data_IF_219555651766
#
_entry.id   IF_219555651766
#
_cell.length_a   1.000
_cell.length_b   1.000
_cell.length_c   1.000
_cell.angle_alpha   90.00
_cell.angle_beta   90.00
_cell.angle_gamma   90.00
#
_symmetry.space_group_name_H-M   'P 1'
#
loop_
_entity.id
_entity.type
_entity.pdbx_description
1 polymer ?
#
# COMPACT_ATOMS: atom_id res chain seq x y z
N UNK A 1 -47.88 -5.00 9.61
CA UNK A 1 -46.88 -5.12 10.19
C UNK A 1 -45.64 -5.26 9.50
N UNK A 2 -44.78 -4.78 8.95
CA UNK A 2 -43.68 -5.42 7.67
C UNK A 2 -42.97 -5.68 9.08
N UNK A 3 -42.63 -7.14 8.60
CA UNK A 3 -41.67 -8.05 9.49
C UNK A 3 -40.09 -7.86 9.25
N UNK A 4 -39.43 -7.22 10.37
CA UNK A 4 -38.30 -6.21 9.96
C UNK A 4 -36.77 -7.49 9.97
N UNK A 5 -36.66 -7.30 8.37
CA UNK A 5 -35.81 -8.16 7.89
C UNK A 5 -34.58 -8.18 8.23
N UNK A 6 -34.26 -9.30 8.49
CA UNK A 6 -33.00 -10.21 9.03
C UNK A 6 -31.59 -9.19 8.72
N UNK A 7 -30.87 -8.55 9.21
CA UNK A 7 -29.89 -8.01 9.47
C UNK A 7 -28.69 -8.83 8.42
N UNK A 8 -27.76 -7.77 7.58
CA UNK A 8 -26.32 -8.82 6.79
C UNK A 8 -25.79 -9.40 8.29
N UNK A 9 -25.02 -10.70 7.90
CA UNK A 9 -24.16 -11.21 9.12
C UNK A 9 -22.51 -11.52 8.37
N UNK A 10 -21.87 -11.52 9.53
CA UNK A 10 -20.34 -12.04 8.64
C UNK A 10 -19.65 -12.84 9.41
N UNK A 11 -18.79 -13.71 8.41
CA UNK A 11 -18.21 -14.85 8.91
C UNK A 11 -16.64 -14.21 9.18
N UNK A 12 -16.14 -14.72 9.41
CA UNK A 12 -14.72 -14.48 9.65
C UNK A 12 -13.74 -15.42 9.93
N UNK A 13 -12.75 -16.02 9.10
CA UNK A 13 -11.74 -16.82 9.09
C UNK A 13 -10.73 -16.54 9.96
N UNK A 14 -10.87 -17.04 10.93
CA UNK A 14 -9.99 -16.89 12.54
C UNK A 14 -8.89 -18.19 12.74
N UNK A 15 -8.17 -18.67 12.16
CA UNK A 15 -7.98 -20.15 12.10
C UNK A 15 -6.08 -20.28 11.62
N UNK A 16 -5.22 -21.66 11.44
CA UNK A 16 -4.43 -22.26 11.04
C UNK A 16 -3.43 -21.13 10.15
N UNK A 17 -4.34 -20.62 8.92
CA UNK A 17 -3.55 -19.96 8.15
C UNK A 17 -4.44 -18.37 8.19
N UNK A 18 -5.25 -17.73 8.89
CA UNK A 18 -6.34 -16.68 8.76
C UNK A 18 -6.33 -15.89 10.02
N UNK A 19 -6.01 -15.13 10.17
CA UNK A 19 -5.21 -14.22 11.66
C UNK A 19 -3.55 -14.87 12.30
N UNK A 20 -3.10 -15.10 11.62
CA UNK A 20 -1.64 -15.19 12.00
C UNK A 20 -0.71 -14.36 11.62
N UNK A 21 0.27 -13.81 12.33
CA UNK A 21 1.43 -12.77 11.94
C UNK A 21 1.88 -13.76 11.31
N UNK A 22 2.38 -15.02 11.03
CA UNK A 22 3.19 -15.81 9.84
C UNK A 22 2.45 -15.71 8.87
N UNK A 23 1.62 -15.52 8.57
CA UNK A 23 0.88 -15.57 7.24
C UNK A 23 0.74 -14.36 6.85
N UNK A 24 0.29 -13.22 7.46
CA UNK A 24 0.01 -11.95 7.40
C UNK A 24 0.45 -11.03 8.41
N UNK A 25 2.13 -11.04 8.18
CA UNK A 25 2.65 -9.95 9.00
C UNK A 25 1.99 -8.48 9.25
N UNK A 26 2.95 -7.68 10.08
CA UNK A 26 1.80 -6.09 10.35
C UNK A 26 0.30 -5.92 10.43
N UNK A 27 -0.26 -6.94 9.90
CA UNK A 27 -1.50 -6.88 10.30
C UNK A 27 -2.22 -7.61 11.41
N UNK A 28 -2.67 -6.00 12.02
CA UNK A 28 -3.38 -6.08 13.80
C UNK A 28 -4.92 -7.11 13.27
N UNK A 29 -4.59 -8.45 13.39
CA UNK A 29 -5.78 -9.84 13.72
C UNK A 29 -6.94 -9.22 14.61
N UNK A 30 -6.44 -9.08 15.82
CA UNK A 30 -7.73 -9.11 17.01
C UNK A 30 -8.29 -7.38 17.16
N UNK A 31 -7.61 -6.11 16.65
CA UNK A 31 -8.00 -4.96 16.18
C UNK A 31 -8.78 -5.30 15.03
N UNK A 32 -8.62 -5.36 14.01
CA UNK A 32 -9.72 -5.80 12.87
C UNK A 32 -10.93 -7.04 13.38
N UNK A 33 -10.62 -7.74 14.27
CA UNK A 33 -11.78 -8.08 14.44
C UNK A 33 -12.72 -7.61 15.56
N UNK A 34 -12.55 -6.93 16.24
CA UNK A 34 -12.78 -5.93 17.01
C UNK A 34 -13.65 -5.08 16.39
N UNK A 35 -13.12 -4.56 15.31
CA UNK A 35 -13.63 -3.63 14.58
C UNK A 35 -14.83 -3.62 13.89
N UNK A 36 -14.60 -5.27 13.19
CA UNK A 36 -15.88 -5.62 12.31
C UNK A 36 -17.28 -6.14 13.16
N UNK A 37 -16.60 -6.48 14.72
CA UNK A 37 -17.51 -6.93 15.52
C UNK A 37 -18.61 -5.67 16.21
N UNK A 38 -17.82 -4.32 15.75
CA UNK A 38 -18.63 -3.08 15.88
C UNK A 38 -19.79 -2.66 15.26
N UNK A 39 -19.56 -3.11 13.66
CA UNK A 39 -20.37 -2.70 12.98
C UNK A 39 -21.87 -3.16 12.59
N UNK A 40 -22.88 -1.80 12.12
CA UNK A 40 -24.09 -1.58 12.74
C UNK A 40 -24.43 -1.30 11.01
N UNK A 41 -25.68 -1.75 10.67
CA UNK A 41 -26.67 -1.80 9.52
C UNK A 41 -27.08 -0.56 9.69
N UNK A 42 -27.80 -0.22 8.36
CA UNK A 42 -28.25 1.13 8.20
C UNK A 42 -29.77 1.45 9.29
N UNK A 43 -30.23 0.34 9.79
CA UNK A 43 -31.17 0.65 11.24
C UNK A 43 -30.39 1.13 12.64
N UNK A 44 -28.97 0.87 12.37
CA UNK A 44 -28.24 0.76 13.79
C UNK A 44 -28.04 -0.49 14.47
N UNK A 45 -28.26 -1.58 14.00
CA UNK A 45 -28.59 -2.74 14.86
C UNK A 45 -27.13 -3.56 14.63
N UNK A 46 -26.46 -4.24 15.47
CA UNK A 46 -25.40 -4.71 15.27
C UNK A 46 -25.25 -5.93 14.33
N UNK A 47 -24.13 -5.82 13.12
CA UNK A 47 -23.74 -6.76 12.35
C UNK A 47 -23.55 -7.59 13.34
N UNK A 48 -24.39 -9.20 13.16
CA UNK A 48 -23.63 -10.32 14.31
C UNK A 48 -22.61 -11.13 12.96
N UNK A 49 -21.64 -10.95 13.71
CA UNK A 49 -20.14 -11.85 13.27
C UNK A 49 -20.03 -12.85 14.23
N UNK A 50 -19.14 -13.83 13.14
CA UNK A 50 -18.98 -15.60 13.83
C UNK A 50 -17.73 -15.68 13.01
N UNK A 51 -17.20 -15.87 14.25
CA UNK A 51 -15.86 -16.42 13.59
C UNK A 51 -15.95 -18.11 13.49
N UNK A 52 -14.92 -18.58 11.71
CA UNK A 52 -15.28 -19.60 11.68
C UNK A 52 -13.53 -20.37 11.62
N UNK A 53 -13.08 -21.55 12.09
CA UNK A 53 -11.53 -21.90 12.02
C UNK A 53 -10.76 -22.40 10.63
N UNK A 54 -12.19 -22.50 9.72
CA UNK A 54 -11.65 -21.97 8.04
C UNK A 54 -12.47 -22.23 7.26
N UNK A 55 -12.42 -21.15 6.02
CA UNK A 55 -13.41 -21.08 5.13
C UNK A 55 -13.12 -21.97 3.42
N UNK A 56 -11.63 -22.00 3.63
CA UNK A 56 -11.34 -23.17 2.19
C UNK A 56 -10.14 -22.10 1.89
N UNK A 57 -10.38 -20.68 1.09
CA UNK A 57 -9.20 -20.39 0.05
C UNK A 57 -8.02 -19.62 0.78
N UNK A 58 -7.39 -20.76 1.38
CA UNK A 58 -6.46 -20.20 2.36
C UNK A 58 -5.47 -19.42 2.28
N UNK A 59 -5.12 -19.55 0.42
CA UNK A 59 -4.26 -18.86 -0.27
C UNK A 59 -4.59 -17.69 -0.11
N UNK A 60 -5.96 -16.85 -0.34
CA UNK A 60 -5.96 -15.30 -0.16
C UNK A 60 -5.75 -15.21 1.17
N UNK A 61 -5.93 -15.55 2.79
CA UNK A 61 -5.68 -15.33 3.85
C UNK A 61 -7.23 -14.17 4.03
N UNK A 62 -7.18 -14.05 5.03
CA UNK A 62 -8.32 -13.45 6.17
C UNK A 62 -9.43 -13.23 5.32
N UNK A 63 -10.10 -14.49 5.05
CA UNK A 63 -10.79 -14.61 4.30
C UNK A 63 -12.51 -13.62 5.34
N UNK A 64 -12.92 -13.01 4.49
CA UNK A 64 -14.72 -12.69 4.97
C UNK A 64 -15.59 -12.80 4.11
N UNK A 65 -16.60 -13.32 4.63
CA UNK A 65 -18.02 -14.22 4.15
C UNK A 65 -19.13 -12.64 4.91
N UNK A 66 -19.75 -12.45 3.80
CA UNK A 66 -20.89 -11.60 3.90
C UNK A 66 -22.08 -11.93 3.71
N UNK A 67 -22.71 -12.61 4.44
CA UNK A 67 -24.38 -13.06 4.15
C UNK A 67 -25.15 -11.59 3.62
N UNK A 68 -25.76 -12.12 2.96
CA UNK A 68 -27.14 -11.15 2.08
C UNK A 68 -28.39 -11.46 3.41
N UNK A 69 -28.55 -9.77 3.97
CA UNK A 69 -29.79 -9.54 4.90
C UNK A 69 -31.24 -10.31 4.37
N UNK A 70 -32.33 -10.10 4.70
CA UNK A 70 -33.43 -10.83 4.11
C UNK A 70 -34.04 -10.09 2.85
N UNK A 71 -34.06 -8.70 3.03
CA UNK A 71 -33.92 -7.67 1.58
C UNK A 71 -33.19 -8.01 0.16
N UNK A 72 -31.84 -8.44 0.66
CA UNK A 72 -30.49 -8.32 -0.15
C UNK A 72 -31.03 -9.41 -0.73
N UNK A 73 -31.43 -10.85 -0.35
CA UNK A 73 -32.01 -12.29 -0.02
C UNK A 73 -33.08 -12.24 -1.43
N UNK A 74 -33.89 -11.20 -0.81
CA UNK A 74 -35.09 -11.15 -2.03
C UNK A 74 -35.38 -10.57 -3.33
N UNK A 75 -34.21 -9.57 -3.39
CA UNK A 75 -33.60 -9.29 -4.62
C UNK A 75 -32.01 -10.03 -5.46
N UNK A 76 -32.52 -11.15 -5.15
CA UNK A 76 -31.69 -12.29 -5.81
C UNK A 76 -30.40 -12.02 -4.93
N UNK A 77 -29.89 -11.46 -3.88
CA UNK A 77 -28.32 -11.24 -3.00
C UNK A 77 -27.68 -12.73 -2.80
N UNK A 78 -26.35 -12.97 -3.11
CA UNK A 78 -26.03 -14.70 -2.86
C UNK A 78 -24.79 -13.79 -1.72
N UNK A 79 -24.24 -14.56 -0.86
CA UNK A 79 -22.82 -14.82 0.03
C UNK A 79 -22.00 -14.18 -0.90
N UNK A 80 -21.31 -12.72 -0.63
CA UNK A 80 -20.04 -12.35 -1.14
C UNK A 80 -19.13 -12.88 -0.17
N UNK A 81 -17.52 -13.54 -1.02
CA UNK A 81 -16.57 -13.70 -0.27
C UNK A 81 -15.48 -12.61 -0.38
N UNK A 82 -14.84 -12.47 0.46
CA UNK A 82 -13.57 -11.22 0.57
C UNK A 82 -12.22 -11.80 1.29
N UNK A 83 -11.50 -12.19 -0.32
CA UNK A 83 -9.48 -12.14 -0.07
C UNK A 83 -8.97 -11.19 0.41
N UNK A 84 -7.57 -11.67 1.18
CA UNK A 84 -6.76 -10.80 1.23
C UNK A 84 -7.34 -9.32 2.33
N UNK A 85 -8.68 -9.59 2.85
CA UNK A 85 -8.83 -8.75 3.90
C UNK A 85 -7.80 -8.26 5.25
N UNK A 86 -7.12 -7.16 4.81
CA UNK A 86 -5.85 -7.40 5.49
C UNK A 86 -6.21 -5.58 5.68
N UNK A 87 -6.40 -4.71 4.81
CA UNK A 87 -6.28 -3.18 4.84
C UNK A 87 -7.51 -2.77 5.79
N UNK A 88 -6.92 -2.02 6.76
CA UNK A 88 -8.28 -1.13 7.72
C UNK A 88 -9.18 -0.44 6.72
N UNK A 89 -9.24 0.60 5.63
CA UNK A 89 -10.43 0.77 4.89
C UNK A 89 -10.86 0.04 4.18
N UNK A 90 -10.76 -1.09 4.30
CA UNK A 90 -11.80 -2.13 3.66
C UNK A 90 -12.62 -2.27 4.58
N UNK A 91 -12.04 -2.39 6.13
CA UNK A 91 -13.56 -1.99 7.15
C UNK A 91 -14.53 -1.29 7.22
N UNK A 92 -13.94 0.22 6.72
CA UNK A 92 -14.45 1.39 6.63
C UNK A 92 -15.39 1.07 5.36
N UNK A 93 -14.67 0.85 4.20
CA UNK A 93 -15.75 0.70 2.73
C UNK A 93 -17.02 -0.90 3.30
N UNK A 94 -16.58 -1.44 3.92
CA UNK A 94 -17.66 -2.98 4.15
C UNK A 94 -18.87 -2.46 5.32
N UNK A 95 -18.23 -1.44 6.12
CA UNK A 95 -19.37 -1.21 7.26
C UNK A 95 -20.24 0.08 6.38
N UNK A 96 -20.00 0.89 5.54
CA UNK A 96 -20.34 1.76 5.01
C UNK A 96 -21.85 0.57 3.87
N UNK A 97 -20.78 0.14 2.97
CA UNK A 97 -21.20 -0.70 2.05
C UNK A 97 -23.10 -2.37 3.31
N UNK A 98 -22.40 -2.19 3.87
CA UNK A 98 -23.90 -2.67 5.04
C UNK A 98 -24.79 -1.95 5.59
N UNK A 99 -24.07 -0.61 5.76
CA UNK A 99 -25.05 0.38 6.15
C UNK A 99 -26.17 1.14 5.25
N UNK A 100 -25.17 0.34 3.58
CA UNK A 100 -26.30 0.60 2.30
C UNK A 100 -27.58 -0.51 2.11
N UNK A 101 -27.17 -1.26 2.65
CA UNK A 101 -28.01 -3.07 3.00
C UNK A 101 -27.33 -4.49 2.40
N UNK A 102 -25.99 -3.60 1.84
CA UNK A 102 -25.28 -5.07 1.32
C UNK A 102 -25.54 -6.23 0.50
N UNK A 103 -24.75 -7.09 0.47
CA UNK A 103 -25.13 -7.88 -1.07
C UNK A 103 -26.53 -7.68 -1.53
N UNK A 104 -26.85 -7.82 -2.95
CA UNK A 104 -28.30 -7.64 -3.35
C UNK A 104 -29.23 -6.09 -3.54
N UNK A 105 -28.84 -5.77 -2.32
CA UNK A 105 -29.42 -4.54 -2.24
C UNK A 105 -28.64 -3.55 -2.47
N UNK A 106 -27.52 -3.20 -2.62
CA UNK A 106 -26.45 -2.12 -2.05
C UNK A 106 -25.10 -2.37 -3.93
N UNK A 107 -24.93 -2.05 -4.65
CA UNK A 107 -24.04 -2.15 -5.47
C UNK A 107 -22.60 -2.59 -4.54
N UNK A 108 -21.53 -3.36 -4.85
CA UNK A 108 -20.37 -3.28 -4.33
C UNK A 108 -19.19 -2.72 -4.84
N UNK A 109 -18.84 -2.28 -3.70
CA UNK A 109 -17.80 -1.08 -3.62
C UNK A 109 -16.26 -1.60 -4.19
N UNK A 110 -15.96 -1.29 -5.67
CA UNK A 110 -14.43 -0.94 -6.21
C UNK A 110 -13.15 -1.52 -5.49
N UNK A 111 -13.44 -1.00 -4.27
CA UNK A 111 -12.36 -1.65 -3.41
C UNK A 111 -12.88 -3.04 -2.49
N UNK A 112 -14.03 -3.52 -2.47
CA UNK A 112 -14.10 -4.48 -2.20
C UNK A 112 -14.68 -5.76 -3.45
N UNK A 113 -14.92 -5.31 -4.55
CA UNK A 113 -15.07 -5.54 -5.73
C UNK A 113 -13.61 -6.47 -5.99
N UNK A 114 -12.25 -5.46 -5.80
CA UNK A 114 -11.20 -6.49 -6.34
C UNK A 114 -10.28 -7.60 -5.39
N UNK A 115 -11.60 -7.90 -4.17
CA UNK A 115 -11.26 -8.53 -3.06
C UNK A 115 -12.11 -10.27 -3.41
N UNK A 116 -13.14 -10.15 -4.17
CA UNK A 116 -13.71 -10.89 -4.64
C UNK A 116 -13.47 -11.91 -4.86
N UNK A 117 -13.70 -13.48 -3.91
CA UNK A 117 -13.36 -14.54 -4.23
C UNK A 117 -14.77 -15.88 -4.32
N UNK A 118 -14.11 -17.35 -4.44
CA UNK A 118 -15.04 -18.15 -3.93
C UNK A 118 -15.21 -19.37 -3.00
N UNK A 119 -15.08 -19.87 -2.24
CA UNK A 119 -15.49 -21.00 -1.25
C UNK A 119 -14.02 -21.95 -2.11
N UNK A 120 -14.56 -22.41 -3.94
CA UNK A 120 -14.01 -22.99 -4.42
C UNK A 120 -12.84 -22.70 -5.17
N UNK A 121 -12.40 -21.66 -4.60
CA UNK A 121 -11.44 -20.85 -5.41
C UNK A 121 -10.11 -21.54 -5.73
N UNK A 122 -9.76 -22.13 -7.01
CA UNK A 122 -8.46 -22.77 -6.85
C UNK A 122 -7.34 -21.49 -6.79
N UNK A 123 -6.04 -21.72 -5.90
CA UNK A 123 -4.60 -21.47 -6.10
C UNK A 123 -4.60 -21.29 -7.79
N UNK A 124 -4.28 -20.14 -8.25
CA UNK A 124 -3.76 -20.03 -9.34
C UNK A 124 -2.71 -20.51 -9.73
N UNK A 125 -2.28 -21.71 -10.62
CA UNK A 125 -1.65 -22.42 -10.94
C UNK A 125 -0.27 -21.49 -12.09
N UNK A 126 0.73 -21.25 -11.13
CA UNK A 126 1.73 -20.67 -11.70
C UNK A 126 2.36 -20.97 -13.54
N UNK A 127 1.48 -20.37 -13.89
CA UNK A 127 1.67 -20.18 -16.05
C UNK A 127 1.18 -19.02 -16.02
N UNK A 128 1.61 -18.41 -16.77
CA UNK A 128 1.58 -16.77 -17.61
C UNK A 128 1.51 -15.83 -16.81
N UNK A 129 0.82 -15.73 -15.81
CA UNK A 129 -0.31 -14.00 -15.53
C UNK A 129 1.54 -13.20 -14.74
N UNK A 130 1.94 -14.07 -14.07
CA UNK A 130 3.11 -13.64 -13.79
C UNK A 130 4.57 -12.56 -14.34
N UNK A 131 4.42 -13.33 -15.61
CA UNK A 131 5.13 -12.81 -17.14
C UNK A 131 4.83 -11.31 -17.71
N UNK A 132 3.18 -11.13 -17.85
CA UNK A 132 2.40 -9.78 -17.97
C UNK A 132 2.44 -8.77 -16.84
N UNK A 133 2.26 -8.84 -15.76
CA UNK A 133 2.01 -8.19 -14.69
C UNK A 133 3.25 -7.50 -14.62
N UNK A 134 4.36 -8.02 -14.13
CA UNK A 134 5.95 -8.10 -14.01
C UNK A 134 6.39 -7.18 -14.91
N UNK A 135 6.13 -7.65 -16.38
CA UNK A 135 6.33 -6.84 -17.59
C UNK A 135 5.75 -5.02 -17.66
N UNK A 136 4.76 -5.31 -16.82
CA UNK A 136 4.06 -3.85 -17.28
C UNK A 136 4.83 -2.96 -15.92
N UNK A 137 4.70 -3.01 -14.65
CA UNK A 137 4.91 -2.60 -13.67
C UNK A 137 6.42 -2.44 -13.85
N UNK A 138 7.45 -3.03 -14.13
CA UNK A 138 8.91 -2.78 -14.40
C UNK A 138 9.07 -1.79 -15.63
N UNK A 139 8.30 -1.46 -16.47
CA UNK A 139 8.02 -0.43 -17.36
C UNK A 139 7.87 0.84 -16.69
N UNK A 140 6.92 1.07 -15.79
CA UNK A 140 6.09 2.27 -15.34
C UNK A 140 7.19 2.65 -13.95
N UNK A 141 7.96 1.51 -13.22
CA UNK A 141 8.96 2.33 -12.20
C UNK A 141 10.03 2.67 -12.45
N UNK A 142 10.64 2.91 -14.32
CA UNK A 142 11.99 3.32 -14.98
C UNK A 142 12.10 4.52 -14.72
N UNK A 143 11.09 5.71 -14.96
CA UNK A 143 11.70 7.07 -15.19
C UNK A 143 11.84 7.53 -13.76
N UNK A 144 11.16 7.34 -12.68
CA UNK A 144 11.94 8.23 -11.12
C UNK A 144 12.44 7.78 -10.54
N UNK A 145 13.55 7.00 -10.98
CA UNK A 145 14.89 6.41 -9.68
C UNK A 145 15.86 7.38 -11.14
N UNK A 146 15.78 7.39 -12.12
CA UNK A 146 16.83 8.08 -12.85
C UNK A 146 16.82 9.66 -12.42
N UNK A 147 15.29 10.11 -12.78
CA UNK A 147 15.42 11.22 -12.27
C UNK A 147 15.52 12.05 -11.06
N UNK A 148 15.44 11.05 -10.15
CA UNK A 148 15.87 11.57 -8.56
C UNK A 148 17.00 11.26 -8.36
N UNK A 149 18.15 10.70 -9.19
CA UNK A 149 19.36 10.31 -9.16
C UNK A 149 20.08 11.60 -9.99
N UNK A 150 19.71 12.40 -10.82
CA UNK A 150 20.00 13.68 -11.49
C UNK A 150 19.35 14.87 -10.76
N UNK A 151 18.72 14.86 -10.25
CA UNK A 151 18.24 16.33 -9.27
C UNK A 151 19.42 16.49 -8.28
N UNK A 152 19.66 15.25 -7.50
CA UNK A 152 20.64 15.32 -6.69
C UNK A 152 22.08 15.24 -6.72
N UNK A 153 22.56 15.05 -7.90
CA UNK A 153 23.56 15.51 -8.75
C UNK A 153 23.92 16.90 -9.13
N UNK A 154 22.94 17.80 -9.61
CA UNK A 154 22.88 19.21 -10.17
C UNK A 154 22.63 19.71 -8.30
N UNK A 155 22.21 19.61 -8.01
CA UNK A 155 22.43 20.46 -6.36
C UNK A 155 23.49 19.76 -5.46
N UNK A 156 24.02 18.47 -5.62
CA UNK A 156 25.60 18.43 -5.01
C UNK A 156 26.62 19.77 -6.14
N UNK A 157 26.53 19.74 -7.14
CA UNK A 157 27.70 20.73 -8.00
C UNK A 157 27.51 21.70 -8.01
N UNK A 158 25.78 22.71 -7.72
CA UNK A 158 25.96 23.99 -7.33
C UNK A 158 26.30 24.59 -5.97
N UNK A 159 25.99 23.47 -4.94
CA UNK A 159 26.39 23.75 -3.58
C UNK A 159 28.50 23.62 -3.55
N UNK A 160 28.81 22.84 -4.36
CA UNK A 160 30.38 22.52 -4.60
C UNK A 160 30.72 23.87 -4.89
N UNK A 161 30.31 24.12 -6.41
CA UNK A 161 30.17 25.79 -6.54
C UNK A 161 30.54 26.99 -5.74
N UNK A 162 29.40 27.15 -5.24
CA UNK A 162 29.14 28.25 -4.54
C UNK A 162 30.27 28.34 -3.09
N UNK A 163 30.57 26.82 -2.53
CA UNK A 163 31.47 27.02 -1.89
C UNK A 163 33.04 26.95 -2.19
N UNK A 164 33.74 26.19 -3.37
CA UNK A 164 34.63 27.28 -4.21
C UNK A 164 34.58 28.65 -4.35
N UNK A 165 33.57 29.48 -4.53
CA UNK A 165 33.23 30.88 -4.72
C UNK A 165 33.58 31.77 -3.71
N UNK A 166 33.23 30.74 -2.14
CA UNK A 166 33.05 31.70 -1.63
C UNK A 166 34.79 31.31 -0.61
N UNK A 167 35.76 30.34 -0.80
CA UNK A 167 36.91 30.15 -0.88
C UNK A 167 37.51 31.12 -1.40
N UNK A 168 37.51 31.41 -2.49
CA UNK A 168 38.28 32.44 -3.64
C UNK A 168 37.82 33.97 -3.05
N UNK A 169 36.73 34.17 -2.71
CA UNK A 169 36.61 35.53 -2.08
C UNK A 169 36.85 36.30 -0.82
N UNK A 170 37.34 34.87 0.06
CA UNK A 170 37.87 35.66 1.55
C UNK A 170 39.44 36.36 1.37
N UNK A 171 40.76 35.79 0.44
CA UNK A 171 42.09 35.97 0.25
C UNK A 171 41.83 37.48 -0.98
N UNK A 172 41.88 38.47 -1.34
CA UNK A 172 41.43 39.79 -1.77
C UNK A 172 41.67 40.45 -1.04
N UNK A 173 42.37 40.57 0.28
CA UNK A 173 42.26 42.09 1.07
C UNK A 173 44.34 41.33 1.99
N UNK A 174 45.41 41.65 1.10
CA UNK A 174 46.24 42.23 1.26
C UNK A 174 47.40 42.27 0.21
N UNK A 175 47.96 43.42 -0.35
CA UNK A 175 49.61 44.20 -0.58
C UNK A 175 49.89 43.48 -1.95
N UNK A 176 49.86 44.32 -2.51
CA UNK A 176 50.92 45.38 -3.67
C UNK A 176 52.51 44.81 -3.39
N UNK A 177 52.78 44.32 -4.60
CA UNK A 177 54.22 44.18 -5.17
C UNK A 177 54.40 44.57 -6.57
N UNK A 178 55.30 45.61 -7.43
CA UNK A 178 55.44 45.68 -8.97
C UNK A 178 57.26 44.87 -8.57
N UNK A 179 57.45 43.93 -9.61
CA UNK A 179 58.87 43.66 -9.41
C UNK A 179 59.74 44.09 -11.50
N UNK A 180 60.65 44.87 -10.76
CA UNK A 180 61.60 45.02 -11.99
C UNK A 180 62.27 43.97 -11.95
N UNK A 181 62.45 43.06 -13.25
CA UNK A 181 63.33 42.89 -14.15
C UNK A 181 64.98 42.00 -14.19
N UNK A 182 64.52 40.90 -14.22
CA UNK A 182 65.35 39.86 -15.09
C UNK A 182 66.97 40.25 -15.38
N UNK A 183 67.75 39.71 -15.07
CA UNK A 183 69.00 38.42 -16.11
C UNK A 183 69.73 37.93 -15.07
N UNK A 184 69.69 36.43 -15.61
CA UNK A 184 70.43 35.57 -16.74
C UNK A 184 71.87 35.60 -16.52
N UNK A 185 72.66 34.17 -16.39
CA UNK A 185 73.54 34.06 -16.80
C UNK A 185 74.73 33.65 -15.11
N UNK A 186 75.63 32.64 -15.26
CA UNK A 186 75.72 31.46 -15.23
C UNK A 186 76.88 31.16 -15.08
N UNK A 187 77.20 29.75 -14.41
CA UNK A 187 78.71 29.13 -14.40
C UNK A 187 79.35 29.54 -13.65
N UNK A 188 80.14 28.18 -13.10
CA UNK A 188 81.64 28.10 -13.05
C UNK A 188 81.77 28.55 -11.40
N UNK A 189 82.14 27.54 -10.51
CA UNK A 189 83.63 26.63 -9.97
C UNK A 189 84.82 27.08 -9.42
N UNK A 190 85.30 26.25 -8.45
CA UNK A 190 86.23 26.97 -7.23
C UNK A 190 86.13 27.44 -6.57
N UNK A 191 86.88 27.11 -6.21
CA UNK A 191 87.45 25.60 -4.96
C UNK A 191 87.63 25.80 -3.37
#
# INVERSE_FOLDING_TARGET
MTATGRPCRLVVCRGCCCGTAKKRPGVDHEGQLERLGGLRDGRGRRVPLRTSTCLGPCFQANVVVVQPSSEGRERGGRPVWLGEFSEDGLIDDLGDWIREGGPGAAPLPEALAARVTSKDAEKPKKAKKAKKTKKAEKAEKKPGKKAKKAVKKVEKAAKKAKRAAKEAGAAAADRSAPTKKTKKAKKAKKG
#
